data_IF_256693828169
#
_entry.id   IF_256693828169
#
_cell.length_a   1.000
_cell.length_b   1.000
_cell.length_c   1.000
_cell.angle_alpha   90.00
_cell.angle_beta   90.00
_cell.angle_gamma   90.00
#
_symmetry.space_group_name_H-M   'P 1'
#
loop_
_entity.id
_entity.type
_entity.pdbx_description
1 polymer ?
#
# COMPACT_ATOMS: atom_id res chain seq x y z
N UNK A 1 -5.37 3.59 -15.51
CA UNK A 1 -5.97 2.92 -14.63
C UNK A 1 -4.92 1.87 -14.12
N UNK A 2 -4.46 1.57 -13.14
CA UNK A 2 -3.44 0.65 -12.64
C UNK A 2 -4.36 -0.81 -11.81
N UNK A 3 -3.97 -1.64 -12.24
CA UNK A 3 -4.30 -2.38 -10.83
C UNK A 3 -3.83 -2.75 -9.64
N UNK A 4 -4.77 -2.43 -8.38
CA UNK A 4 -3.96 -2.05 -6.90
C UNK A 4 -3.67 -3.84 -6.52
N UNK A 5 -2.60 -3.55 -6.44
CA UNK A 5 -1.65 -4.59 -5.30
C UNK A 5 -2.06 -5.53 -4.56
N UNK A 6 -3.09 -4.80 -3.48
CA UNK A 6 -3.62 -5.57 -2.59
C UNK A 6 -5.04 -6.31 -2.65
N UNK A 7 -6.25 -5.59 -3.69
CA UNK A 7 -7.41 -6.16 -3.67
C UNK A 7 -6.90 -6.41 -5.48
N UNK A 8 -6.41 -6.53 -6.41
CA UNK A 8 -6.16 -6.93 -7.79
C UNK A 8 -7.81 -6.31 -8.86
N UNK A 9 -7.98 -5.26 -8.00
CA UNK A 9 -9.24 -4.66 -8.49
C UNK A 9 -8.43 -2.91 -9.94
N UNK A 10 -9.55 -3.32 -10.96
CA UNK A 10 -9.01 -1.67 -11.47
C UNK A 10 -9.16 -0.89 -11.32
N UNK A 11 -8.14 -0.11 -10.22
CA UNK A 11 -8.84 1.03 -9.77
C UNK A 11 -7.68 2.59 -10.31
N UNK A 12 -8.35 3.57 -10.07
CA UNK A 12 -7.24 4.84 -9.33
C UNK A 12 -6.36 4.39 -8.66
N UNK A 13 -5.18 4.17 -8.85
CA UNK A 13 -3.98 3.46 -8.04
C UNK A 13 -2.96 4.18 -7.86
N UNK A 14 -2.16 4.39 -7.01
CA UNK A 14 -1.04 5.07 -7.15
C UNK A 14 0.17 4.72 -6.60
N UNK A 15 1.90 4.60 -6.52
CA UNK A 15 2.86 3.59 -6.08
C UNK A 15 2.73 4.97 -4.80
N UNK A 16 3.20 3.38 -3.57
CA UNK A 16 3.61 4.06 -2.07
C UNK A 16 4.36 3.45 -1.88
N UNK A 17 5.42 3.96 -0.74
CA UNK A 17 6.44 3.71 -0.25
C UNK A 17 5.79 2.99 1.18
N UNK A 18 5.73 1.58 1.24
CA UNK A 18 5.29 0.64 2.16
C UNK A 18 6.36 0.71 3.24
N UNK A 19 6.25 1.18 4.29
CA UNK A 19 7.34 0.80 5.14
C UNK A 19 7.29 -0.16 6.37
N UNK A 20 7.50 -1.23 6.48
CA UNK A 20 7.33 -2.63 7.29
C UNK A 20 8.27 -2.72 8.54
N UNK A 21 7.54 -2.68 9.51
CA UNK A 21 8.16 -2.99 11.04
C UNK A 21 9.43 -3.55 11.44
N UNK A 22 9.79 -4.33 9.88
CA UNK A 22 11.18 -5.50 10.13
C UNK A 22 12.55 -4.18 9.31
N UNK A 23 12.31 -2.97 9.59
CA UNK A 23 13.30 -2.02 8.48
C UNK A 23 12.96 -2.46 7.05
N UNK A 24 12.29 -3.08 5.99
CA UNK A 24 12.22 -3.30 5.21
C UNK A 24 11.21 -2.37 4.29
N UNK A 25 11.49 -1.82 3.30
CA UNK A 25 10.54 -1.45 2.32
C UNK A 25 10.15 -1.73 1.20
N UNK A 26 8.82 -2.30 0.43
CA UNK A 26 8.25 -2.00 -0.89
C UNK A 26 7.10 -0.89 -1.55
N UNK A 27 7.45 -0.89 -2.54
CA UNK A 27 6.90 0.32 -3.46
C UNK A 27 5.68 -0.83 -4.03
N UNK A 28 4.61 -0.50 -3.86
CA UNK A 28 3.23 -0.95 -4.13
C UNK A 28 2.56 0.07 -4.92
N UNK A 29 1.96 -0.38 -5.69
CA UNK A 29 0.44 0.26 -6.71
C UNK A 29 -0.37 0.34 -5.91
N UNK A 30 -1.67 1.06 -4.55
CA UNK A 30 -2.25 0.85 -3.88
C UNK A 30 -3.62 1.62 -3.96
N UNK A 31 -5.16 1.26 -4.05
CA UNK A 31 -6.13 1.88 -4.55
C UNK A 31 -6.23 2.92 -2.74
N UNK A 32 -7.02 4.14 -2.84
CA UNK A 32 -7.26 4.40 -1.66
C UNK A 32 -7.48 4.07 -0.18
N UNK A 33 -8.95 2.91 -0.84
CA UNK A 33 -8.78 1.42 0.27
C UNK A 33 -7.81 0.97 0.65
N UNK A 34 -7.18 0.25 0.05
CA UNK A 34 -5.94 -0.51 0.17
C UNK A 34 -5.18 0.35 1.38
N UNK A 35 -4.73 1.92 0.49
CA UNK A 35 -3.79 2.81 1.53
C UNK A 35 -3.83 2.67 2.71
N UNK A 36 -5.36 2.69 2.92
CA UNK A 36 -5.72 2.73 4.28
C UNK A 36 -5.48 1.62 5.38
N UNK A 37 -5.84 0.75 4.69
CA UNK A 37 -5.68 -0.60 5.49
C UNK A 37 -4.10 -0.73 5.95
N UNK A 38 -3.20 -0.50 5.04
CA UNK A 38 -2.11 -0.70 5.13
C UNK A 38 -1.51 0.31 6.06
N UNK A 39 -1.94 1.54 6.55
CA UNK A 39 -1.90 2.54 7.12
C UNK A 39 -2.26 2.46 8.74
N UNK A 40 -3.27 1.40 8.91
CA UNK A 40 -3.37 0.83 9.92
C UNK A 40 -3.45 -0.45 10.24
N UNK A 41 -2.26 -1.57 9.65
CA UNK A 41 -1.69 -2.45 9.95
C UNK A 41 -0.52 -2.32 11.30
N UNK A 42 -0.12 -3.36 12.51
CA UNK A 42 0.32 -3.05 13.14
C UNK A 42 1.63 -3.53 12.76
N UNK A 43 1.95 -3.92 11.62
CA UNK A 43 2.84 -4.62 10.75
C UNK A 43 3.72 -3.43 9.80
N UNK A 44 3.25 -2.25 9.87
CA UNK A 44 2.93 -1.39 9.09
C UNK A 44 3.70 -0.25 9.88
N UNK A 45 5.18 0.43 9.89
CA UNK A 45 5.26 1.77 10.35
C UNK A 45 4.94 2.76 9.92
N UNK A 46 5.26 3.15 8.23
CA UNK A 46 4.30 4.14 7.40
C UNK A 46 3.74 3.77 6.44
N UNK A 47 3.13 4.94 5.20
CA UNK A 47 3.06 4.66 4.03
C UNK A 47 3.17 6.23 2.92
N UNK A 48 4.41 6.03 2.46
CA UNK A 48 4.76 7.40 1.72
C UNK A 48 4.21 7.31 0.05
#
# INVERSE_FOLDING_TARGET
METCANCEEELPSRRYHVHLSTDDAVELPLCEGCRYKFVTAEWVDTVV
#
